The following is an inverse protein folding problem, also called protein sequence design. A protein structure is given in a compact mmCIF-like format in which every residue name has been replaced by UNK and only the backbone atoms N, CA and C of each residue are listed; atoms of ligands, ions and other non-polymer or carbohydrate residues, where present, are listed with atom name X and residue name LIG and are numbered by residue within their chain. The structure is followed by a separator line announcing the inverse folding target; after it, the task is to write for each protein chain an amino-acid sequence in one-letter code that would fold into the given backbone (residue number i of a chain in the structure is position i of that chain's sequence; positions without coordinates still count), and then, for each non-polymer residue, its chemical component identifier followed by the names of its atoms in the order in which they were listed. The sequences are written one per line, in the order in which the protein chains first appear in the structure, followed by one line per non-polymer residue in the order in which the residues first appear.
data_IF_720794830819
#
_entry.id   IF_720794830819
#
_cell.length_a   1.000
_cell.length_b   1.000
_cell.length_c   1.000
_cell.angle_alpha   90.00
_cell.angle_beta   90.00
_cell.angle_gamma   90.00
#
_symmetry.space_group_name_H-M   'P 1'
#
loop_
_entity.id
_entity.type
_entity.pdbx_description
1 polymer ?
#
# COMPACT_ATOMS: atom_id res chain seq x y z
N UNK A 1 -9.55 -12.17 -9.75
CA UNK A 1 -8.10 -11.26 -8.88
C UNK A 1 -7.30 -12.12 -8.39
N UNK A 2 -5.98 -11.35 -8.39
CA UNK A 2 -4.74 -12.07 -7.95
C UNK A 2 -5.05 -12.15 -6.29
N UNK A 3 -3.64 -12.08 -5.53
CA UNK A 3 -3.78 -11.76 -3.94
C UNK A 3 -3.50 -10.25 -3.78
N UNK A 4 -2.29 -9.64 -5.06
CA UNK A 4 -1.71 -8.35 -4.77
C UNK A 4 -2.56 -7.56 -5.10
N UNK A 5 -4.05 -7.89 -6.05
CA UNK A 5 -4.93 -7.23 -6.49
C UNK A 5 -5.92 -6.33 -5.08
N UNK A 6 -6.10 -7.89 -4.51
CA UNK A 6 -6.74 -7.27 -2.92
C UNK A 6 -5.86 -6.74 -2.38
N UNK A 7 -4.52 -6.73 -1.75
CA UNK A 7 -3.82 -5.89 -1.19
C UNK A 7 -3.69 -4.46 -1.04
N UNK A 8 -3.60 -4.36 -2.92
CA UNK A 8 -3.44 -2.92 -3.42
C UNK A 8 -5.08 -2.17 -3.35
N UNK A 9 -5.92 -2.79 -3.34
CA UNK A 9 -7.27 -2.68 -2.71
C UNK A 9 -7.13 -1.92 -1.38
N UNK A 10 -6.92 -2.91 -0.41
CA UNK A 10 -6.82 -2.66 1.01
C UNK A 10 -5.68 -1.40 1.29
N UNK A 11 -5.11 -1.13 0.67
CA UNK A 11 -4.39 0.21 0.79
C UNK A 11 -4.94 1.02 -0.09
N UNK A 12 -5.90 1.33 -0.82
CA UNK A 12 -6.47 2.44 -0.95
C UNK A 12 -7.76 3.16 0.00
N UNK A 13 -7.83 2.17 0.80
CA UNK A 13 -8.99 2.59 1.87
C UNK A 13 -8.19 3.64 2.81
N UNK A 14 -8.46 4.73 3.02
CA UNK A 14 -8.54 5.95 3.91
C UNK A 14 -8.92 6.40 5.34
N UNK A 15 -8.43 5.65 6.06
CA UNK A 15 -8.91 4.70 7.21
C UNK A 15 -9.74 3.49 7.27
N UNK A 16 -11.26 3.97 7.58
CA UNK A 16 -12.40 2.99 6.58
C UNK A 16 -12.99 2.79 6.04
N UNK A 17 -12.45 4.18 4.92
CA UNK A 17 -13.51 4.49 3.40
C UNK A 17 -12.45 4.36 2.61
N UNK A 18 -13.15 4.11 1.06
CA UNK A 18 -12.62 4.48 -0.22
C UNK A 18 -14.31 4.84 -0.67
N UNK A 19 -13.78 6.14 -1.63
CA UNK A 19 -14.91 5.95 -2.73
C UNK A 19 -14.66 5.49 -4.02
N UNK A 20 -15.85 5.40 -4.28
CA UNK A 20 -15.57 4.14 -5.53
C UNK A 20 -15.00 5.28 -6.83
N UNK A 21 -15.26 6.63 -7.05
CA UNK A 21 -14.43 7.84 -7.69
C UNK A 21 -13.01 7.56 -7.17
N UNK A 22 -12.47 7.33 -6.42
CA UNK A 22 -10.96 7.21 -6.09
C UNK A 22 -10.50 5.59 -6.23
N UNK A 23 -11.42 4.60 -6.60
CA UNK A 23 -11.28 3.04 -6.76
C UNK A 23 -10.98 2.98 -8.04
N UNK A 24 -11.85 3.73 -9.10
CA UNK A 24 -11.88 3.36 -10.49
C UNK A 24 -11.07 4.28 -10.92
N UNK A 25 -10.46 5.76 -10.27
CA UNK A 25 -9.17 6.10 -10.79
C UNK A 25 -8.09 5.47 -10.92
N UNK A 26 -7.86 4.90 -9.20
CA UNK A 26 -6.43 4.49 -9.00
C UNK A 26 -6.40 2.82 -9.86
N UNK A 27 -7.62 2.35 -10.18
CA UNK A 27 -7.45 1.37 -10.50
C UNK A 27 -8.47 1.22 -11.53
N UNK A 28 -8.23 1.75 -13.25
CA UNK A 28 -9.46 2.06 -13.94
C UNK A 28 -9.60 0.58 -14.73
N UNK A 29 -8.57 -0.70 -13.99
CA UNK A 29 -8.96 -1.87 -15.13
C UNK A 29 -9.99 -2.61 -13.85
N UNK A 30 -10.52 -2.50 -12.97
CA UNK A 30 -11.57 -3.25 -12.04
C UNK A 30 -12.86 -3.29 -12.68
N UNK A 31 -13.54 -4.00 -13.23
CA UNK A 31 -14.74 -3.76 -13.55
C UNK A 31 -16.04 -3.92 -12.57
N UNK A 32 -17.23 -3.46 -12.18
CA UNK A 32 -17.90 -3.05 -11.57
C UNK A 32 -18.58 -4.71 -11.00
N UNK A 33 -18.65 -5.87 -11.40
CA UNK A 33 -18.72 -7.00 -11.48
C UNK A 33 -17.48 -7.27 -10.49
N UNK A 34 -16.21 -7.11 -10.84
CA UNK A 34 -15.12 -7.33 -10.05
C UNK A 34 -15.59 -6.97 -8.51
N UNK A 35 -15.64 -5.43 -8.53
CA UNK A 35 -15.86 -5.00 -7.21
C UNK A 35 -17.27 -5.88 -6.47
N UNK A 36 -18.00 -5.65 -6.81
CA UNK A 36 -19.29 -6.59 -6.84
C UNK A 36 -18.95 -7.91 -6.50
N UNK A 37 -18.44 -9.13 -6.63
CA UNK A 37 -17.44 -10.10 -6.70
C UNK A 37 -17.00 -9.78 -5.25
N UNK A 38 -15.81 -8.71 -5.05
CA UNK A 38 -15.28 -8.79 -3.84
C UNK A 38 -16.26 -8.77 -3.08
N UNK A 39 -17.66 -7.87 -2.87
CA UNK A 39 -18.36 -7.60 -1.96
C UNK A 39 -18.86 -9.22 -2.16
N UNK A 40 -19.28 -9.93 -2.40
CA UNK A 40 -20.38 -11.12 -2.98
C UNK A 40 -18.93 -12.21 -2.41
N UNK A 41 -18.07 -12.50 -2.86
CA UNK A 41 -17.01 -13.21 -2.64
C UNK A 41 -17.50 -13.87 -0.99
N UNK A 42 -17.71 -13.06 0.16
CA UNK A 42 -17.53 -13.35 1.28
C UNK A 42 -19.09 -13.66 1.59
N UNK A 43 -19.47 -14.05 0.81
CA UNK A 43 -20.79 -15.17 1.38
C UNK A 43 -20.15 -16.51 2.27
N UNK A 44 -18.89 -16.62 2.02
CA UNK A 44 -18.53 -17.73 3.18
C UNK A 44 -17.49 -17.07 3.98
N UNK A 45 -18.14 -16.40 5.07
CA UNK A 45 -17.33 -15.82 6.15
C UNK A 45 -16.23 -14.65 6.30
N UNK A 46 -16.15 -14.03 5.50
CA UNK A 46 -15.41 -12.53 6.04
C UNK A 46 -15.84 -11.60 5.17
N UNK A 47 -17.05 -10.95 5.21
CA UNK A 47 -17.19 -9.49 4.11
C UNK A 47 -15.40 -8.76 4.44
N UNK A 48 -15.04 -8.37 3.78
CA UNK A 48 -13.90 -6.72 3.88
C UNK A 48 -14.41 -5.65 3.38
N UNK A 49 -15.29 -5.41 2.80
CA UNK A 49 -15.68 -3.71 2.80
C UNK A 49 -17.60 -4.37 2.22
N UNK A 50 -18.28 -3.15 3.21
CA UNK A 50 -19.77 -2.95 2.64
C UNK A 50 -19.97 -1.64 1.61
N UNK A 51 -20.75 -1.44 1.15
CA UNK A 51 -21.02 -0.03 0.36
C UNK A 51 -22.35 0.55 1.00
N UNK A 52 -21.93 2.02 1.37
CA UNK A 52 -23.03 2.81 1.87
C UNK A 52 -23.32 2.94 0.59
N UNK A 53 -24.65 2.54 -0.53
CA UNK A 53 -25.51 3.08 -0.75
C UNK A 53 -26.71 2.41 -0.84
N UNK A 54 -27.95 3.01 -1.11
CA UNK A 54 -29.18 3.08 -1.22
C UNK A 54 -30.21 2.69 -2.44
N UNK A 55 -28.65 1.50 -3.09
CA UNK A 55 -29.19 1.24 -3.96
C UNK A 55 -29.23 -0.82 -3.94
N UNK A 56 -30.18 -1.53 -4.52
CA UNK A 56 -29.79 -2.82 -4.46
C UNK A 56 -28.81 -3.32 -4.79
N UNK A 57 -28.06 -4.75 -4.68
CA UNK A 57 -27.35 -5.71 -5.40
C UNK A 57 -27.33 -5.42 -6.99
N UNK A 58 -29.09 -5.43 -7.32
CA UNK A 58 -29.46 -5.77 -8.77
C UNK A 58 -29.24 -4.36 -9.48
N UNK A 59 -29.74 -2.98 -8.92
CA UNK A 59 -29.85 -1.99 -9.18
C UNK A 59 -28.40 -1.52 -9.65
N UNK A 60 -27.14 -1.72 -8.82
CA UNK A 60 -25.69 -1.68 -8.66
C UNK A 60 -25.31 -3.20 -10.23
N UNK A 61 -25.80 -3.49 -10.42
CA UNK A 61 -25.37 -4.53 -11.10
C UNK A 61 -25.96 -4.08 -12.75
N UNK A 62 -27.01 -3.66 -12.76
CA UNK A 62 -27.65 -2.92 -14.14
C UNK A 62 -27.36 -1.20 -14.13
N UNK A 63 -26.64 -0.63 -13.20
CA UNK A 63 -26.20 0.77 -13.66
C UNK A 63 -25.53 0.96 -13.39
N UNK A 64 -24.57 -0.14 -12.44
CA UNK A 64 -23.43 0.57 -12.27
C UNK A 64 -22.90 1.18 -10.82
N UNK A 65 -21.86 1.55 -10.16
CA UNK A 65 -21.60 2.22 -8.70
C UNK A 65 -21.83 3.60 -9.30
N UNK A 66 -22.06 4.42 -8.39
CA UNK A 66 -22.72 6.04 -8.44
C UNK A 66 -20.89 6.46 -8.09
N UNK A 67 -20.64 7.80 -8.67
CA UNK A 67 -19.32 8.80 -8.22
C UNK A 67 -19.38 9.20 -6.77
N UNK A 68 -20.96 8.92 -6.13
CA UNK A 68 -20.84 8.85 -4.76
C UNK A 68 -21.03 8.15 -3.74
N UNK A 69 -21.26 6.84 -4.03
CA UNK A 69 -20.86 5.57 -3.38
C UNK A 69 -19.75 5.31 -2.63
N UNK A 70 -19.63 5.01 -1.34
CA UNK A 70 -18.47 5.18 -0.58
C UNK A 70 -18.28 3.64 -0.30
N UNK A 71 -17.22 2.66 -0.42
CA UNK A 71 -16.99 1.48 0.37
C UNK A 71 -16.52 1.72 1.82
N UNK A 72 -17.07 0.68 2.90
CA UNK A 72 -16.74 0.93 4.08
C UNK A 72 -16.24 -0.37 4.74
N UNK A 73 -14.88 -0.23 5.08
CA UNK A 73 -14.72 -1.60 5.66
C UNK A 73 -15.12 -2.36 6.87
N UNK A 74 -15.34 -3.57 6.54
CA UNK A 74 -15.99 -4.20 7.66
C UNK A 74 -15.05 -4.61 9.05
N UNK A 75 -15.52 -5.04 10.07
CA UNK A 75 -14.53 -5.35 11.17
C UNK A 75 -13.34 -6.57 10.50
N UNK A 76 -13.46 -7.70 9.58
CA UNK A 76 -12.47 -8.35 9.50
C UNK A 76 -11.50 -8.08 8.33
N UNK A 77 -12.00 -6.42 7.32
CA UNK A 77 -12.00 -5.89 6.10
C UNK A 77 -10.34 -4.81 7.34
N UNK A 78 -10.94 -4.27 8.45
CA UNK A 78 -10.16 -3.72 8.99
C UNK A 78 -9.23 -3.92 9.64
N UNK A 79 -9.50 -5.28 10.62
CA UNK A 79 -8.28 -6.02 10.54
C UNK A 79 -7.23 -6.60 9.61
N UNK A 80 -7.45 -6.99 8.53
CA UNK A 80 -6.62 -6.99 7.26
C UNK A 80 -5.91 -5.95 7.04
N UNK A 81 -6.39 -4.33 7.10
CA UNK A 81 -6.01 -3.26 6.34
C UNK A 81 -4.89 -2.66 7.69
N UNK A 82 -5.31 -3.44 9.40
CA UNK A 82 -3.87 -2.94 9.83
C UNK A 82 -2.65 -3.87 9.82
N UNK A 83 -3.00 -5.34 9.49
CA UNK A 83 -1.81 -6.02 9.05
C UNK A 83 -0.85 -5.36 8.04
N UNK A 84 -1.98 -5.36 6.61
CA UNK A 84 -1.22 -4.51 5.30
C UNK A 84 -0.89 -3.17 6.03
N UNK A 85 -1.34 -2.52 6.48
CA UNK A 85 -0.47 -1.06 7.23
C UNK A 85 1.25 -1.47 7.72
N UNK A 86 1.09 -2.59 8.64
CA UNK A 86 1.95 -2.79 9.29
C UNK A 86 3.17 -3.07 8.44
N UNK A 87 3.03 -4.18 7.61
CA UNK A 87 3.90 -4.80 6.62
C UNK A 87 4.46 -3.33 5.69
N UNK A 88 3.05 -2.94 5.21
CA UNK A 88 3.97 -1.56 4.55
C UNK A 88 4.65 -0.67 5.36
N UNK A 89 4.58 -0.50 6.61
CA UNK A 89 5.60 0.20 7.36
C UNK A 89 7.19 -0.14 7.55
N UNK A 90 6.96 -1.78 8.00
CA UNK A 90 8.05 -2.70 7.83
C UNK A 90 8.92 -2.43 6.68
N UNK A 91 8.17 -2.59 5.68
CA UNK A 91 8.74 -2.21 4.30
C UNK A 91 9.62 -1.14 3.77
N UNK A 92 8.93 0.09 4.15
CA UNK A 92 9.53 1.74 4.12
C UNK A 92 10.63 1.68 5.28
N UNK A 93 10.58 1.20 6.50
CA UNK A 93 11.64 1.21 7.68
C UNK A 93 12.83 0.58 6.98
N UNK A 94 12.24 -0.52 6.27
CA UNK A 94 13.46 -1.48 5.42
C UNK A 94 14.17 -0.79 4.93
N UNK A 95 13.24 -0.03 3.61
CA UNK A 95 13.97 0.48 2.91
C UNK A 95 15.12 1.89 3.32
N UNK A 96 14.39 2.35 4.52
CA UNK A 96 14.70 3.48 4.68
C UNK A 96 16.29 3.70 5.89
N UNK A 97 16.28 2.47 6.66
CA UNK A 97 17.35 1.51 6.82
C UNK A 97 18.49 1.18 6.16
N UNK A 98 18.21 0.66 5.03
CA UNK A 98 19.34 0.25 3.61
C UNK A 98 19.52 1.79 3.01
N UNK A 99 18.81 2.86 2.97
CA UNK A 99 19.29 3.98 2.47
C UNK A 99 20.61 4.56 3.79
N UNK A 100 20.26 4.40 4.74
CA UNK A 100 21.30 4.85 5.47
C UNK A 100 22.59 4.22 5.55
N UNK A 101 22.49 2.59 5.97
CA UNK A 101 23.60 2.30 5.56
C UNK A 101 24.32 2.48 4.64
N UNK A 102 23.69 2.47 3.45
CA UNK A 102 24.26 2.76 2.40
C UNK A 102 25.26 4.18 2.64
N UNK A 103 24.37 5.33 3.00
CA UNK A 103 25.26 6.77 3.14
C UNK A 103 26.73 6.44 4.37
N UNK A 104 26.29 5.47 5.12
CA UNK A 104 27.47 5.57 6.00
C UNK A 104 28.39 4.83 5.44
N UNK A 105 28.35 3.76 4.52
CA UNK A 105 28.98 2.67 3.80
C UNK A 105 29.98 3.74 3.25
N UNK A 106 29.16 4.95 2.56
CA UNK A 106 29.72 5.92 1.82
C UNK A 106 31.29 6.93 2.34
N UNK A 107 30.28 7.37 3.56
CA UNK A 107 31.03 7.93 4.79
C UNK A 107 32.42 7.03 5.16
N UNK A 108 32.23 5.93 5.25
CA UNK A 108 33.40 4.76 5.57
C UNK A 108 34.41 4.93 4.63
N UNK A 109 33.83 5.02 3.23
CA UNK A 109 35.03 4.97 2.17
C UNK A 109 35.76 6.06 2.07
N UNK A 110 35.02 7.45 2.82
CA UNK A 110 35.34 8.54 1.96
C UNK A 110 36.89 8.88 3.27
N UNK A 111 36.20 8.27 4.53
CA UNK A 111 37.25 8.31 5.93
C UNK A 111 38.57 7.85 5.64
N UNK A 112 38.27 6.39 4.48
CA UNK A 112 39.49 5.78 4.41
C UNK A 112 40.66 6.09 3.36
N UNK A 113 39.60 6.61 2.66
CA UNK A 113 40.32 7.56 1.56
C UNK A 113 41.23 8.84 2.12
N UNK A 114 40.79 9.29 3.04
CA UNK A 114 41.38 10.52 3.52
C UNK A 114 42.39 9.87 4.80
N UNK A 115 42.39 9.31 5.29
CA UNK A 115 43.43 8.36 6.09
C UNK A 115 44.30 8.52 5.39
N UNK A 116 44.43 7.38 4.31
CA UNK A 116 45.55 7.21 3.02
C UNK A 116 46.18 8.28 2.67
N UNK A 117 45.35 9.57 2.63
CA UNK A 117 46.16 10.63 2.04
C UNK A 117 47.07 11.50 2.77
N UNK A 118 46.67 11.47 4.06
CA UNK A 118 47.18 12.07 5.05
C UNK A 118 48.19 11.34 5.75
N UNK A 119 48.68 9.42 5.94
CA UNK A 119 50.00 8.60 5.73
C UNK A 119 50.44 9.17 4.91
N UNK A 120 50.28 9.28 3.23
CA UNK A 120 51.41 9.78 2.04
C UNK A 120 51.95 10.96 2.52
N UNK A 121 51.00 12.00 2.76
CA UNK A 121 51.66 13.36 3.42
C UNK A 121 52.49 13.15 4.59
N UNK A 122 52.34 12.59 5.32
CA UNK A 122 53.49 12.46 6.53
C UNK A 122 54.15 11.98 6.62
N UNK A 123 54.25 11.00 5.75
CA UNK A 123 55.65 9.99 5.32
C UNK A 123 56.71 10.74 3.74
N UNK A 124 55.88 11.81 3.28
CA UNK A 124 56.59 12.26 1.99
C UNK A 124 57.40 14.26 2.70
N UNK A 125 56.62 14.73 3.75
CA UNK A 125 57.14 16.04 4.42
C UNK A 125 58.67 15.45 5.80
N UNK A 126 58.39 14.34 5.85
CA UNK A 126 59.37 13.37 7.31
C UNK A 126 60.18 12.79 6.67
#
# INVERSE_FOLDING_TARGET
MNQNDVEKLILLFDGNKLPYSKLHQTMPCISDDDVLSLMGRLSSNTRLFTVSSNATTDDIRRHGFKPGDVFTLTEEGEDLFHVAQKDKHLTDLAEQSLSEAKKATLYAQLAILLSVVSIAISVLMG
#
